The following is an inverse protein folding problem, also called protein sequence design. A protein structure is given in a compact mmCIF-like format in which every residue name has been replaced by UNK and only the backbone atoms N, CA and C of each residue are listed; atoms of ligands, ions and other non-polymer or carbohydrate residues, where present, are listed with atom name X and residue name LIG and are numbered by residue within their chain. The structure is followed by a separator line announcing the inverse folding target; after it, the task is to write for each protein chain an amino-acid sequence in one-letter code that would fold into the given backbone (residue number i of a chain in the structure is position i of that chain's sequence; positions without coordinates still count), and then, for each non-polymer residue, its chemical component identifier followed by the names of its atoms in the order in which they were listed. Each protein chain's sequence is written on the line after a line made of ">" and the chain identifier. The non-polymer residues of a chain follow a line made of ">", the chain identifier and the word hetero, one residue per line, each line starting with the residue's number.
data_IF_573056470033
#
_entry.id   IF_573056470033
#
_cell.length_a   1.000
_cell.length_b   1.000
_cell.length_c   1.000
_cell.angle_alpha   90.00
_cell.angle_beta   90.00
_cell.angle_gamma   90.00
#
_symmetry.space_group_name_H-M   'P 1'
#
loop_
_entity.id
_entity.type
_entity.pdbx_description
1 polymer ?
#
# COMPACT_ATOMS: atom_id res chain seq x y z
N UNK A 1 1.61 33.82 19.88
CA UNK A 1 2.30 33.08 19.30
C UNK A 1 1.71 32.39 18.03
N UNK A 2 1.52 32.92 17.32
CA UNK A 2 0.65 31.90 16.21
C UNK A 2 0.96 30.37 16.05
N UNK A 3 0.58 29.33 16.21
CA UNK A 3 0.77 28.20 16.09
C UNK A 3 0.62 28.06 14.30
N UNK A 4 2.33 27.39 14.45
CA UNK A 4 3.02 27.11 12.81
C UNK A 4 2.28 25.86 12.65
N UNK A 5 1.36 25.73 11.07
CA UNK A 5 0.66 24.72 10.72
C UNK A 5 1.75 23.93 10.19
N UNK A 6 1.42 22.92 11.17
CA UNK A 6 2.24 21.41 10.56
C UNK A 6 2.24 21.17 8.75
N UNK A 7 3.24 21.28 7.97
CA UNK A 7 3.17 20.37 6.96
C UNK A 7 2.91 18.96 6.98
N UNK A 8 1.38 18.61 6.22
CA UNK A 8 1.27 17.20 6.04
C UNK A 8 2.24 16.74 4.96
N UNK A 9 3.10 15.70 4.74
CA UNK A 9 3.93 15.33 3.64
C UNK A 9 3.32 13.86 3.38
N UNK A 10 3.35 13.89 2.00
CA UNK A 10 2.96 12.73 1.71
C UNK A 10 3.93 11.37 1.24
N UNK A 11 3.75 10.63 1.40
CA UNK A 11 4.74 8.97 1.30
C UNK A 11 5.86 9.68 0.55
N UNK A 12 5.61 9.58 -0.92
CA UNK A 12 6.90 10.44 -1.71
C UNK A 12 7.88 11.56 -1.25
N UNK A 13 6.83 12.41 -1.00
CA UNK A 13 7.73 13.80 0.25
C UNK A 13 8.59 13.21 0.65
N UNK A 14 7.93 12.05 2.27
CA UNK A 14 8.70 11.85 3.04
C UNK A 14 10.13 10.74 2.67
N UNK A 15 9.86 10.27 1.45
CA UNK A 15 11.21 9.43 0.72
C UNK A 15 12.03 10.08 0.38
N UNK A 16 11.49 11.51 -0.02
CA UNK A 16 12.53 12.81 -1.00
C UNK A 16 13.21 13.19 1.08
N UNK A 17 12.88 13.45 1.83
CA UNK A 17 13.22 13.91 3.02
C UNK A 17 14.30 13.03 3.43
N UNK A 18 14.19 11.67 3.01
CA UNK A 18 15.08 10.56 3.94
C UNK A 18 16.04 10.57 2.94
N UNK A 19 16.07 10.34 1.65
CA UNK A 19 17.05 10.33 0.26
C UNK A 19 18.22 11.63 0.54
N UNK A 20 17.61 12.80 0.70
CA UNK A 20 18.09 14.53 1.12
C UNK A 20 19.14 13.78 2.08
N UNK A 21 18.57 13.27 3.42
CA UNK A 21 19.35 12.86 4.64
C UNK A 21 20.60 12.10 4.73
N UNK A 22 20.31 11.07 3.90
CA UNK A 22 21.09 10.11 2.90
C UNK A 22 22.52 10.18 2.45
N UNK A 23 21.80 11.15 1.55
CA UNK A 23 23.04 12.26 0.39
C UNK A 23 23.98 12.86 1.53
N UNK A 24 23.78 12.80 2.36
CA UNK A 24 24.71 13.50 3.25
C UNK A 24 24.53 15.64 3.75
N UNK A 25 23.05 15.88 2.99
CA UNK A 25 22.83 17.19 3.31
C UNK A 25 22.28 17.26 4.75
N UNK A 26 22.57 18.74 5.34
CA UNK A 26 22.32 18.77 6.67
C UNK A 26 20.83 19.03 6.90
N UNK A 27 20.85 18.46 8.07
CA UNK A 27 19.15 17.83 7.92
C UNK A 27 18.56 19.55 8.88
N UNK A 28 19.12 21.06 9.15
CA UNK A 28 18.39 21.95 9.14
C UNK A 28 18.46 22.20 8.10
N UNK A 29 18.96 21.67 7.09
CA UNK A 29 18.80 22.80 5.64
C UNK A 29 17.79 21.77 4.88
N UNK A 30 17.94 20.82 5.20
CA UNK A 30 16.48 19.83 4.84
C UNK A 30 15.38 19.75 5.33
N UNK A 31 15.04 20.48 6.85
CA UNK A 31 14.18 20.82 7.29
C UNK A 31 12.92 22.16 6.87
N UNK A 32 14.45 22.92 6.35
CA UNK A 32 13.81 24.09 5.86
C UNK A 32 13.23 24.33 4.51
N UNK A 33 14.07 23.08 3.53
CA UNK A 33 14.19 23.29 1.95
C UNK A 33 12.45 22.53 2.02
N UNK A 34 12.04 21.61 2.80
CA UNK A 34 10.43 21.00 2.63
C UNK A 34 9.55 21.42 3.90
N UNK A 35 9.82 22.87 4.04
CA UNK A 35 9.25 23.52 5.10
C UNK A 35 8.40 22.66 6.60
N UNK A 36 9.24 21.72 6.76
CA UNK A 36 8.98 21.02 8.03
C UNK A 36 9.74 21.28 9.90
N UNK A 37 9.09 21.25 10.65
CA UNK A 37 10.23 21.40 11.73
C UNK A 37 10.90 20.46 12.42
N UNK A 38 12.28 20.83 12.77
CA UNK A 38 12.77 19.58 13.04
C UNK A 38 12.44 18.84 13.69
N UNK A 39 11.68 18.54 13.96
CA UNK A 39 11.01 17.57 15.17
C UNK A 39 10.43 16.35 14.33
N UNK A 40 9.21 17.38 13.43
CA UNK A 40 8.93 16.65 12.24
C UNK A 40 9.83 15.37 11.47
N UNK A 41 11.51 16.81 11.09
CA UNK A 41 12.15 15.16 10.40
C UNK A 41 12.57 14.17 11.00
N UNK A 42 13.19 14.62 12.36
CA UNK A 42 13.25 13.35 13.30
C UNK A 42 12.13 12.06 13.33
N UNK A 43 10.78 12.55 13.08
CA UNK A 43 10.04 11.78 13.74
C UNK A 43 9.78 10.77 12.19
N UNK A 44 10.30 11.18 11.12
CA UNK A 44 9.98 11.10 9.50
C UNK A 44 11.60 10.03 9.38
N UNK A 45 12.81 10.40 10.46
CA UNK A 45 13.71 9.29 9.90
C UNK A 45 13.64 8.49 10.58
N UNK A 46 13.27 8.70 12.14
CA UNK A 46 12.57 7.38 12.92
C UNK A 46 11.56 6.50 12.73
N UNK A 47 11.01 6.69 11.54
CA UNK A 47 9.76 5.92 10.38
C UNK A 47 10.54 5.83 9.39
N UNK A 48 11.45 5.66 8.83
CA UNK A 48 12.36 5.68 7.47
C UNK A 48 12.13 3.90 6.90
N UNK A 49 12.25 2.76 7.65
CA UNK A 49 12.34 1.80 7.30
C UNK A 49 11.11 1.56 6.72
N UNK A 50 9.62 1.74 7.83
CA UNK A 50 8.57 1.74 7.18
C UNK A 50 8.19 2.55 5.86
N UNK A 51 8.53 3.96 5.78
CA UNK A 51 8.35 4.90 4.50
C UNK A 51 9.28 4.46 3.39
N UNK A 52 10.46 3.70 3.48
CA UNK A 52 10.71 3.56 2.61
C UNK A 52 10.07 2.00 1.74
N UNK A 53 9.68 1.24 2.64
CA UNK A 53 9.31 -0.07 2.60
C UNK A 53 7.61 0.23 1.65
N UNK A 54 7.09 1.66 2.04
CA UNK A 54 5.61 1.54 1.68
C UNK A 54 5.41 2.22 -0.09
N UNK A 55 6.34 1.50 -1.12
CA UNK A 55 6.97 1.60 -2.44
C UNK A 55 5.06 1.62 -3.19
N UNK A 56 4.35 1.16 -3.14
CA UNK A 56 2.80 0.69 -3.49
C UNK A 56 1.69 2.03 -3.11
N UNK A 57 2.67 3.21 -2.25
CA UNK A 57 1.31 4.32 -1.56
C UNK A 57 2.22 5.63 -1.46
N UNK A 58 3.04 6.11 -2.88
CA UNK A 58 3.91 6.68 -3.05
C UNK A 58 2.68 8.59 -2.29
N UNK A 59 1.57 8.56 -2.97
CA UNK A 59 0.59 9.72 -2.94
C UNK A 59 -0.62 9.69 -1.54
N UNK A 60 -0.23 8.78 -0.70
CA UNK A 60 -0.81 8.42 0.93
C UNK A 60 -0.28 9.60 1.33
N UNK A 61 -1.00 10.65 2.41
CA UNK A 61 -0.49 11.10 3.47
C UNK A 61 -0.59 10.46 4.54
N UNK A 62 -1.37 9.38 4.90
CA UNK A 62 -1.45 8.53 6.15
C UNK A 62 -1.54 6.92 5.41
N UNK A 63 -0.91 5.79 6.23
CA UNK A 63 -1.15 4.67 6.02
C UNK A 63 -1.59 3.93 6.98
N UNK A 64 -2.75 3.45 6.91
CA UNK A 64 -3.66 2.68 8.20
C UNK A 64 -3.20 1.01 7.73
N UNK A 65 -2.47 0.37 8.74
CA UNK A 65 -2.77 -1.06 8.42
C UNK A 65 -4.25 -1.84 7.92
N UNK A 66 -4.51 -2.97 7.73
CA UNK A 66 -5.48 -3.60 7.57
C UNK A 66 -6.30 -3.81 9.07
N UNK A 67 -7.52 -4.55 9.47
CA UNK A 67 -8.05 -5.32 10.32
C UNK A 67 -7.03 -6.48 10.13
N UNK A 68 -6.78 -6.93 9.48
CA UNK A 68 -5.76 -8.51 9.89
C UNK A 68 -4.69 -8.28 9.29
N UNK A 69 -3.96 -7.86 9.14
CA UNK A 69 -2.49 -7.40 8.75
C UNK A 69 -1.50 -8.55 8.34
N UNK A 70 -1.71 -9.73 8.95
CA UNK A 70 -1.04 -10.85 9.10
C UNK A 70 -2.02 -11.96 7.79
N UNK A 71 -2.94 -11.72 8.21
CA UNK A 71 -3.48 -12.36 6.66
C UNK A 71 -3.03 -11.70 5.08
N UNK A 72 -3.06 -10.79 5.10
CA UNK A 72 -2.95 -9.66 4.11
C UNK A 72 -1.47 -9.58 3.96
N UNK A 73 -0.37 -9.68 4.88
CA UNK A 73 0.71 -10.37 4.15
C UNK A 73 0.71 -11.52 3.26
N UNK A 74 0.10 -12.42 3.97
CA UNK A 74 0.37 -14.25 3.43
C UNK A 74 -0.39 -13.93 2.07
N UNK A 75 -1.45 -13.24 1.85
CA UNK A 75 -2.03 -13.19 0.85
C UNK A 75 -1.63 -12.17 -0.68
N UNK A 76 -0.38 -11.48 -0.10
CA UNK A 76 0.40 -10.38 -0.79
C UNK A 76 1.07 -11.34 -1.22
N UNK A 77 1.97 -12.51 -0.21
CA UNK A 77 2.82 -13.07 -0.88
C UNK A 77 2.15 -14.07 -1.99
N UNK A 78 1.00 -14.49 -1.65
CA UNK A 78 0.63 -15.20 -3.05
C UNK A 78 0.02 -14.88 -3.84
N UNK A 79 -0.34 -13.71 -4.13
CA UNK A 79 -0.36 -12.64 -5.15
C UNK A 79 1.18 -12.84 -6.13
N UNK A 80 1.69 -12.48 -5.34
CA UNK A 80 3.77 -12.28 -5.92
C UNK A 80 3.65 -14.05 -6.58
N UNK A 81 3.41 -14.97 -5.93
CA UNK A 81 3.29 -16.25 -6.05
C UNK A 81 3.21 -16.56 -7.87
N UNK A 82 1.62 -16.39 -7.73
CA UNK A 82 0.71 -16.38 -8.88
C UNK A 82 1.32 -15.43 -9.88
N UNK A 83 1.97 -14.25 -10.24
CA UNK A 83 2.09 -13.66 -10.99
C UNK A 83 3.42 -14.10 -11.54
N UNK A 84 4.29 -14.47 -10.67
CA UNK A 84 5.99 -15.59 -11.43
C UNK A 84 5.12 -16.38 -12.44
N UNK A 85 4.10 -16.62 -12.09
CA UNK A 85 4.18 -17.90 -12.70
C UNK A 85 2.99 -17.35 -14.05
N UNK A 86 2.63 -15.81 -13.78
CA UNK A 86 1.52 -15.37 -15.18
C UNK A 86 0.27 -16.00 -14.70
N UNK A 87 -0.35 -15.87 -13.62
CA UNK A 87 -1.55 -16.62 -13.37
C UNK A 87 -2.03 -15.65 -13.29
N UNK A 88 -3.73 -15.39 -14.24
CA UNK A 88 -4.47 -14.54 -13.91
C UNK A 88 -5.53 -14.41 -12.62
N UNK A 89 -5.73 -13.62 -11.70
CA UNK A 89 -6.13 -13.63 -10.36
C UNK A 89 -7.48 -12.72 -10.21
N UNK A 90 -8.47 -13.20 -10.47
CA UNK A 90 -9.65 -12.39 -10.21
C UNK A 90 -10.06 -12.16 -8.86
N UNK A 91 -11.25 -10.95 -8.65
CA UNK A 91 -11.49 -10.59 -7.69
C UNK A 91 -12.33 -11.60 -6.89
N UNK A 92 -12.85 -12.44 -7.30
CA UNK A 92 -13.19 -14.02 -6.38
C UNK A 92 -12.42 -14.88 -6.00
N UNK A 93 -11.49 -15.36 -7.16
CA UNK A 93 -10.25 -16.01 -6.56
C UNK A 93 -9.31 -15.61 -4.86
N UNK A 94 -9.33 -13.98 -5.44
CA UNK A 94 -8.84 -12.97 -4.00
C UNK A 94 -9.45 -13.40 -2.53
N UNK A 95 -10.66 -13.39 -2.60
CA UNK A 95 -11.92 -13.57 -1.97
C UNK A 95 -11.83 -14.72 -1.35
N UNK A 96 -11.62 -15.90 -2.05
CA UNK A 96 -11.54 -17.17 -1.52
C UNK A 96 -10.28 -17.30 -0.97
N UNK A 97 -9.07 -16.94 -1.69
CA UNK A 97 -7.26 -16.97 -0.75
C UNK A 97 -7.64 -16.77 0.66
N UNK A 98 -8.26 -15.29 -0.04
CA UNK A 98 -8.33 -14.68 1.77
C UNK A 98 -9.16 -15.33 2.52
N UNK A 99 -10.14 -15.67 2.57
CA UNK A 99 -11.36 -16.67 3.23
C UNK A 99 -10.26 -17.87 4.20
N UNK A 100 -9.76 -18.43 2.94
CA UNK A 100 -8.40 -19.67 3.22
C UNK A 100 -7.49 -19.23 4.25
N UNK A 101 -6.99 -18.24 3.93
CA UNK A 101 -5.77 -18.13 4.81
C UNK A 101 -6.56 -17.55 5.80
N UNK A 102 -7.46 -16.92 6.49
CA UNK A 102 -8.22 -16.22 7.37
C UNK A 102 -8.66 -17.74 8.06
N UNK A 103 -9.15 -18.93 7.07
CA UNK A 103 -9.74 -20.19 8.54
C UNK A 103 -8.15 -20.50 9.20
N UNK A 104 -7.18 -20.83 8.46
CA UNK A 104 -5.93 -21.43 8.57
C UNK A 104 -5.46 -20.20 9.83
N UNK A 105 -5.15 -19.12 9.78
CA UNK A 105 -5.25 -18.31 11.15
C UNK A 105 -6.40 -18.44 12.43
N UNK A 106 -7.10 -19.38 12.00
CA UNK A 106 -8.36 -19.39 13.52
C UNK A 106 -8.95 -17.97 13.00
N UNK A 107 -9.72 -17.38 12.16
CA UNK A 107 -10.01 -16.15 12.10
C UNK A 107 -11.44 -16.15 11.35
N UNK A 108 -12.43 -16.28 12.80
CA UNK A 108 -13.95 -16.49 12.50
C UNK A 108 -14.62 -15.49 11.62
N UNK A 109 -16.09 -15.88 11.10
CA UNK A 109 -16.36 -14.19 10.85
C UNK A 109 -16.03 -13.28 9.28
N UNK A 110 -14.84 -13.92 8.74
CA UNK A 110 -13.82 -13.31 8.24
C UNK A 110 -14.34 -13.14 6.79
N UNK A 111 -15.29 -12.26 6.43
CA UNK A 111 -16.61 -12.60 5.13
C UNK A 111 -15.65 -11.71 3.68
N UNK A 112 -14.72 -11.52 4.00
CA UNK A 112 -14.11 -10.84 2.59
C UNK A 112 -14.99 -10.07 1.96
N UNK A 113 -15.66 -9.25 2.17
CA UNK A 113 -16.77 -8.59 2.19
C UNK A 113 -16.12 -7.78 0.67
N UNK A 114 -16.64 -6.93 -0.20
CA UNK A 114 -16.33 -5.96 -1.54
C UNK A 114 -15.84 -4.51 -0.70
N UNK A 115 -16.31 -4.02 0.20
CA UNK A 115 -15.52 -3.03 1.13
C UNK A 115 -14.07 -3.35 1.65
N UNK A 116 -14.27 -4.26 2.08
CA UNK A 116 -12.73 -5.16 2.42
C UNK A 116 -11.78 -5.39 1.38
N UNK A 117 -12.22 -5.66 0.45
CA UNK A 117 -11.18 -5.83 -0.46
C UNK A 117 -10.71 -5.01 -1.54
N UNK A 118 -11.69 -3.92 -1.76
CA UNK A 118 -11.99 -2.47 -2.40
C UNK A 118 -10.38 -1.90 -1.58
N UNK A 119 -10.66 -2.02 0.27
CA UNK A 119 -9.61 -1.28 0.67
C UNK A 119 -8.04 -1.94 0.24
N UNK A 120 -8.11 -3.38 0.97
CA UNK A 120 -7.13 -3.77 0.28
C UNK A 120 -6.17 -4.09 -0.94
N UNK A 121 -7.04 -3.87 -2.43
CA UNK A 121 -6.35 -3.63 -3.55
C UNK A 121 -5.93 -2.03 -3.09
N UNK A 122 -6.70 -1.21 -2.45
CA UNK A 122 -6.01 0.10 -2.49
C UNK A 122 -5.15 0.37 -1.66
N UNK A 123 -4.78 -0.50 -0.80
CA UNK A 123 -3.57 0.00 0.48
C UNK A 123 -2.17 -0.93 -0.63
N UNK A 124 -2.41 -1.81 -1.44
CA UNK A 124 -1.21 -2.64 -1.66
C UNK A 124 -0.92 -2.14 -3.31
N UNK A 125 -2.06 -1.48 -3.64
CA UNK A 125 -1.95 -0.70 -4.49
C UNK A 125 -2.36 -1.87 -6.24
N UNK A 126 -2.81 -2.86 -5.78
CA UNK A 126 -3.11 -3.88 -7.04
C UNK A 126 -4.94 -3.37 -8.04
N UNK A 127 -4.47 -3.65 -8.94
CA UNK A 127 -5.61 -2.76 -10.24
C UNK A 127 -5.53 -4.36 -10.88
N UNK A 128 -7.60 -4.59 -11.04
CA UNK A 128 -7.80 -5.53 -12.01
C UNK A 128 -7.88 -5.19 -13.13
N UNK A 129 -6.92 -5.09 -14.55
CA UNK A 129 -7.43 -4.77 -15.70
C UNK A 129 -9.11 -5.29 -16.15
N UNK A 130 -10.08 -4.41 -16.37
CA UNK A 130 -10.98 -4.71 -17.10
C UNK A 130 -10.78 -4.68 -18.46
N UNK A 131 -11.09 -6.06 -18.68
CA UNK A 131 -10.95 -6.58 -20.38
C UNK A 131 -12.63 -6.14 -20.72
N UNK A 132 -12.98 -4.95 -21.30
CA UNK A 132 -13.91 -4.31 -22.22
C UNK A 132 -13.97 -5.00 -23.15
N UNK A 133 -14.77 -6.29 -23.30
CA UNK A 133 -14.75 -6.92 -24.83
C UNK A 133 -16.58 -7.14 -24.21
N UNK A 134 -17.49 -6.65 -25.26
CA UNK A 134 -19.11 -6.55 -25.27
C UNK A 134 -19.82 -7.98 -24.80
N UNK A 135 -20.76 -7.42 -24.07
CA UNK A 135 -21.85 -8.83 -23.94
C UNK A 135 -21.89 -10.28 -23.68
N UNK A 136 -22.92 -10.44 -22.40
CA UNK A 136 -23.20 -11.58 -21.88
C UNK A 136 -22.30 -12.92 -21.34
N UNK A 137 -22.90 -13.07 -20.47
CA UNK A 137 -22.18 -14.63 -19.50
C UNK A 137 -21.26 -14.46 -18.96
N UNK A 138 -20.86 -15.00 -17.86
CA UNK A 138 -19.95 -15.43 -16.26
C UNK A 138 -18.82 -15.83 -16.91
N UNK A 139 -17.62 -15.13 -16.93
CA UNK A 139 -16.53 -15.16 -17.00
C UNK A 139 -15.46 -14.37 -16.49
N UNK A 140 -15.14 -14.06 -15.06
CA UNK A 140 -14.53 -13.25 -14.01
C UNK A 140 -13.28 -13.52 -13.95
N UNK A 141 -12.42 -13.67 -15.30
CA UNK A 141 -11.02 -13.59 -15.80
C UNK A 141 -10.42 -12.20 -16.14
N UNK A 142 -10.08 -11.56 -14.95
CA UNK A 142 -9.58 -10.26 -15.50
C UNK A 142 -8.11 -10.11 -14.96
N UNK A 143 -7.44 -9.75 -16.21
CA UNK A 143 -5.91 -9.79 -15.48
C UNK A 143 -5.28 -8.72 -14.61
N UNK A 144 -4.34 -9.22 -13.77
CA UNK A 144 -3.81 -7.82 -13.16
C UNK A 144 -2.29 -7.27 -13.35
N UNK A 145 -2.75 -5.87 -13.91
CA UNK A 145 -0.97 -5.80 -14.35
C UNK A 145 -0.68 -4.50 -12.81
N UNK A 146 0.61 -4.68 -12.90
CA UNK A 146 1.12 -3.75 -11.21
C UNK A 146 0.98 -2.45 -12.30
N UNK A 147 1.15 -1.66 -11.98
CA UNK A 147 1.83 0.19 -12.51
C UNK A 147 3.49 -0.10 -11.75
N UNK A 148 4.29 -0.23 -12.39
CA UNK A 148 5.40 -0.13 -12.22
C UNK A 148 6.47 1.08 -13.21
N UNK A 149 6.26 2.21 -12.32
CA UNK A 149 7.10 3.53 -12.68
C UNK A 149 8.27 4.06 -11.28
#
# INVERSE_FOLDING_TARGET
>A
MNPRKNKCLSISEKKRVIQAVEDGQYKKDVAKQFGILPSTLSMILKKKDYITGSAFIANRKRSRQGDFPRLEECLIKWIHQCRGQNLPIGGLMLKEKAKSIAQSFGIEGFAASEGWLSNFKNRHGITFNKICGESDSVDHTTNIEIISK
#
